data_IF_256818000023
#
_entry.id   IF_256818000023
#
_cell.length_a   1.000
_cell.length_b   1.000
_cell.length_c   1.000
_cell.angle_alpha   90.00
_cell.angle_beta   90.00
_cell.angle_gamma   90.00
#
_symmetry.space_group_name_H-M   'P 1'
#
loop_
_entity.id
_entity.type
_entity.pdbx_description
1 polymer ?
#
# COMPACT_ATOMS: atom_id res chain seq x y z
N UNK A 1 2.02 -4.14 -38.76
CA UNK A 1 2.60 -5.41 -38.72
C UNK A 1 3.84 -5.47 -37.76
N UNK A 2 3.72 -6.11 -36.68
CA UNK A 2 4.63 -6.05 -35.36
C UNK A 2 5.68 -7.02 -35.60
N UNK A 3 7.07 -6.11 -35.66
CA UNK A 3 8.53 -6.87 -36.04
C UNK A 3 9.21 -7.02 -34.73
N UNK A 4 10.11 -7.75 -34.14
CA UNK A 4 10.75 -7.51 -33.27
C UNK A 4 12.08 -7.97 -33.45
N UNK A 5 13.26 -7.64 -33.96
CA UNK A 5 14.86 -7.83 -34.27
C UNK A 5 15.65 -7.78 -32.93
N UNK A 6 15.88 -8.50 -32.25
CA UNK A 6 17.35 -8.91 -31.17
C UNK A 6 18.78 -8.89 -31.69
N UNK A 7 19.91 -8.02 -32.12
CA UNK A 7 21.06 -8.38 -31.99
C UNK A 7 21.51 -8.22 -31.21
N UNK A 8 23.06 -9.13 -31.11
CA UNK A 8 23.42 -9.28 -29.64
C UNK A 8 24.66 -9.92 -29.76
N UNK A 9 26.22 -9.33 -28.77
CA UNK A 9 27.08 -9.48 -29.57
C UNK A 9 27.91 -9.13 -27.73
N UNK A 10 28.21 -11.01 -27.40
CA UNK A 10 29.26 -10.71 -26.09
C UNK A 10 30.24 -9.49 -26.34
N UNK A 11 30.64 -9.30 -24.95
CA UNK A 11 31.85 -7.90 -25.31
C UNK A 11 33.44 -8.25 -25.79
N UNK A 12 33.16 -9.41 -25.51
CA UNK A 12 34.67 -10.42 -25.37
C UNK A 12 34.36 -11.01 -26.98
N UNK A 13 33.51 -11.11 -27.94
CA UNK A 13 33.39 -12.10 -29.24
C UNK A 13 33.71 -10.88 -29.93
N UNK A 14 34.49 -11.40 -31.37
CA UNK A 14 34.56 -10.47 -32.74
C UNK A 14 33.45 -10.33 -33.46
N UNK A 15 33.44 -9.35 -33.86
CA UNK A 15 32.50 -8.67 -34.47
C UNK A 15 31.26 -9.87 -35.50
N UNK A 16 31.99 -10.74 -35.84
CA UNK A 16 31.59 -11.68 -36.98
C UNK A 16 30.48 -12.88 -36.28
N UNK A 17 31.09 -12.74 -34.56
CA UNK A 17 30.15 -13.46 -33.91
C UNK A 17 29.11 -13.03 -33.16
N UNK A 18 28.94 -11.82 -34.11
CA UNK A 18 27.04 -11.21 -33.92
C UNK A 18 26.25 -12.03 -34.01
N UNK A 19 25.14 -12.26 -33.28
CA UNK A 19 23.86 -12.81 -33.57
C UNK A 19 22.40 -12.41 -33.70
N UNK A 20 21.62 -12.52 -34.50
CA UNK A 20 20.57 -11.79 -34.95
C UNK A 20 19.36 -12.55 -34.59
N UNK A 21 18.63 -12.59 -33.84
CA UNK A 21 17.44 -13.47 -33.29
C UNK A 21 15.64 -12.52 -33.96
N UNK A 22 15.08 -13.00 -34.96
CA UNK A 22 14.26 -12.23 -35.86
C UNK A 22 12.21 -12.83 -35.50
N UNK A 23 11.81 -12.00 -34.75
CA UNK A 23 10.04 -12.72 -34.68
C UNK A 23 9.47 -11.59 -35.91
N UNK A 24 9.32 -11.85 -37.04
CA UNK A 24 8.69 -11.51 -38.49
C UNK A 24 7.65 -10.78 -38.09
N UNK A 25 6.83 -11.98 -37.81
CA UNK A 25 5.26 -11.29 -37.34
C UNK A 25 5.08 -11.44 -35.47
N UNK A 26 6.06 -11.11 -34.72
CA UNK A 26 6.30 -10.79 -33.84
C UNK A 26 6.35 -12.26 -32.94
N UNK A 27 4.90 -12.05 -31.86
CA UNK A 27 5.12 -13.74 -31.09
C UNK A 27 4.19 -14.53 -31.94
N UNK A 28 3.73 -14.54 -32.81
CA UNK A 28 2.74 -15.59 -33.77
C UNK A 28 3.66 -16.29 -34.96
N UNK A 29 4.71 -16.37 -34.74
CA UNK A 29 4.99 -17.12 -35.78
C UNK A 29 6.99 -17.45 -34.69
N UNK A 30 7.30 -18.73 -35.22
CA UNK A 30 8.76 -19.38 -34.64
C UNK A 30 9.76 -17.71 -35.03
N UNK A 31 10.70 -18.05 -33.85
CA UNK A 31 11.38 -17.24 -34.33
C UNK A 31 12.82 -17.47 -35.21
N UNK A 32 13.42 -16.78 -35.68
CA UNK A 32 14.37 -16.56 -36.63
C UNK A 32 15.63 -16.52 -36.00
N UNK A 33 17.04 -17.41 -35.90
CA UNK A 33 18.13 -17.16 -35.44
C UNK A 33 19.03 -17.10 -36.44
N UNK A 34 20.08 -16.40 -36.57
CA UNK A 34 21.19 -16.54 -37.88
C UNK A 34 22.09 -15.38 -37.10
N UNK A 35 23.67 -16.10 -37.72
CA UNK A 35 24.39 -15.25 -37.35
C UNK A 35 24.09 -13.89 -38.59
N UNK A 36 24.93 -12.53 -38.23
CA UNK A 36 24.63 -11.39 -38.73
C UNK A 36 25.73 -11.02 -39.81
N UNK A 37 25.10 -10.81 -40.94
CA UNK A 37 25.84 -10.20 -42.35
C UNK A 37 27.21 -9.40 -42.01
N UNK A 38 27.77 -8.90 -42.91
CA UNK A 38 29.06 -8.17 -42.69
C UNK A 38 28.49 -6.43 -42.24
N UNK A 39 27.03 -6.09 -42.77
CA UNK A 39 26.69 -4.72 -42.75
C UNK A 39 26.11 -4.68 -41.39
N UNK A 40 25.33 -6.20 -40.93
CA UNK A 40 24.37 -6.28 -39.23
C UNK A 40 25.55 -6.36 -38.13
N UNK A 41 27.00 -6.61 -38.38
CA UNK A 41 27.79 -6.58 -37.15
C UNK A 41 27.71 -5.58 -35.83
N UNK A 42 28.22 -6.09 -35.06
CA UNK A 42 27.47 -5.00 -34.06
C UNK A 42 29.38 -4.68 -33.59
N UNK A 43 29.91 -3.29 -33.85
CA UNK A 43 31.11 -2.88 -33.64
C UNK A 43 31.64 -2.99 -31.96
N UNK A 44 30.53 -2.93 -31.28
CA UNK A 44 30.43 -2.67 -29.55
C UNK A 44 29.71 -3.67 -29.00
N UNK A 45 30.13 -4.18 -27.73
CA UNK A 45 29.65 -5.32 -27.38
C UNK A 45 28.24 -4.90 -26.62
N UNK A 46 27.30 -6.25 -26.45
CA UNK A 46 25.74 -5.78 -26.19
C UNK A 46 24.66 -6.01 -26.67
N UNK A 47 23.75 -5.57 -26.65
CA UNK A 47 22.18 -6.02 -27.18
C UNK A 47 21.24 -4.85 -27.70
N UNK A 48 20.94 -4.77 -28.63
CA UNK A 48 19.92 -3.81 -29.45
C UNK A 48 18.84 -4.62 -29.77
N UNK A 49 17.24 -3.90 -29.93
CA UNK A 49 16.14 -4.53 -29.78
C UNK A 49 15.99 -3.66 -30.10
N UNK A 50 15.18 -3.71 -31.47
CA UNK A 50 14.49 -3.15 -32.58
C UNK A 50 12.99 -3.72 -32.63
N UNK A 51 12.21 -2.80 -32.38
CA UNK A 51 10.35 -3.25 -32.32
C UNK A 51 10.08 -2.09 -32.75
N UNK A 52 9.24 -2.49 -33.87
CA UNK A 52 8.80 -2.01 -35.26
C UNK A 52 6.78 -2.10 -35.16
N UNK A 53 6.17 -1.12 -34.31
CA UNK A 53 5.05 -1.13 -33.91
C UNK A 53 4.04 -1.11 -34.83
N UNK A 54 3.03 -1.47 -35.05
CA UNK A 54 1.87 -1.46 -35.98
C UNK A 54 0.77 -0.02 -35.48
N UNK A 55 0.93 1.14 -35.79
CA UNK A 55 0.47 2.87 -35.33
C UNK A 55 -1.15 2.31 -35.47
N UNK A 56 -1.38 1.51 -36.35
CA UNK A 56 -2.96 1.91 -37.00
C UNK A 56 -4.20 0.23 -35.85
N UNK A 57 -3.21 -0.64 -35.58
CA UNK A 57 -3.66 -2.25 -34.83
C UNK A 57 -3.98 -1.63 -33.18
N UNK A 58 -3.35 -0.62 -32.36
CA UNK A 58 -3.27 -0.44 -31.01
C UNK A 58 -4.57 -0.39 -30.23
N UNK A 59 -5.56 -0.84 -30.70
CA UNK A 59 -7.03 -0.88 -30.04
C UNK A 59 -6.62 -2.15 -29.04
N UNK A 60 -5.24 -2.57 -28.05
CA UNK A 60 -5.34 -3.48 -27.42
C UNK A 60 -4.35 -3.31 -26.38
N UNK A 61 -4.51 -2.64 -24.97
CA UNK A 61 -3.94 -3.29 -23.84
C UNK A 61 -2.55 -3.27 -23.53
N UNK A 62 -1.90 -3.16 -24.29
CA UNK A 62 0.21 -3.62 -23.93
C UNK A 62 0.49 -3.25 -23.27
N UNK A 63 0.22 -1.83 -22.77
CA UNK A 63 1.18 -1.34 -22.33
C UNK A 63 0.11 -1.06 -20.79
N UNK A 64 0.24 -1.42 -19.72
CA UNK A 64 0.18 -0.86 -18.54
C UNK A 64 0.49 0.06 -17.93
N UNK A 65 0.49 1.60 -19.05
CA UNK A 65 0.33 2.65 -18.32
C UNK A 65 -0.01 2.93 -17.28
N UNK A 66 0.77 3.34 -16.25
CA UNK A 66 0.00 3.74 -14.64
C UNK A 66 -0.19 4.97 -14.86
N UNK A 67 -0.38 5.63 -16.09
CA UNK A 67 -1.60 6.80 -16.24
C UNK A 67 -2.77 6.43 -16.64
N UNK A 68 -3.82 6.79 -15.84
CA UNK A 68 -5.16 6.67 -16.09
C UNK A 68 -5.90 5.23 -16.20
N UNK A 69 -6.33 4.77 -15.29
CA UNK A 69 -7.37 3.81 -15.51
C UNK A 69 -8.56 4.39 -16.54
N UNK A 70 -8.85 5.09 -17.65
CA UNK A 70 -9.73 5.55 -18.33
C UNK A 70 -9.58 4.70 -19.58
N UNK A 71 -10.71 4.14 -20.02
CA UNK A 71 -10.98 3.65 -21.35
C UNK A 71 -10.66 4.66 -22.12
N UNK A 72 -9.67 4.89 -22.58
CA UNK A 72 -8.87 5.44 -23.63
C UNK A 72 -7.51 5.30 -24.23
N UNK A 73 -7.86 5.26 -25.80
CA UNK A 73 -7.00 3.81 -26.08
C UNK A 73 -5.07 4.75 -25.97
N UNK A 74 -4.36 3.96 -26.39
CA UNK A 74 -3.17 4.61 -26.95
C UNK A 74 -3.26 5.48 -27.70
N UNK A 75 -2.66 6.87 -27.01
CA UNK A 75 -2.07 7.93 -28.22
C UNK A 75 -1.24 7.27 -28.30
N UNK A 76 -0.94 7.94 -29.69
CA UNK A 76 0.43 7.43 -30.70
C UNK A 76 2.13 7.53 -29.89
N UNK A 77 2.30 6.36 -29.75
CA UNK A 77 3.46 6.68 -28.76
C UNK A 77 5.07 7.14 -29.29
N UNK A 78 4.59 8.69 -28.23
CA UNK A 78 5.29 9.74 -28.23
C UNK A 78 6.59 9.62 -27.25
N UNK A 79 7.39 10.87 -27.37
CA UNK A 79 8.36 10.92 -26.42
C UNK A 79 8.28 10.92 -25.07
N UNK A 80 7.24 11.70 -24.42
CA UNK A 80 6.83 12.18 -23.30
C UNK A 80 6.48 10.24 -22.47
N UNK A 81 5.29 10.13 -23.46
CA UNK A 81 5.30 8.84 -22.65
C UNK A 81 5.67 7.89 -22.88
N UNK A 82 7.01 8.05 -23.47
CA UNK A 82 7.97 6.83 -23.40
C UNK A 82 8.89 7.05 -22.62
N UNK A 83 9.31 8.25 -21.89
CA UNK A 83 10.16 8.89 -21.06
C UNK A 83 9.46 8.99 -19.78
N UNK A 84 8.51 8.77 -19.38
CA UNK A 84 7.67 8.36 -18.44
C UNK A 84 7.24 6.98 -18.03
N UNK A 85 7.18 6.34 -18.91
CA UNK A 85 7.10 4.51 -19.04
C UNK A 85 9.01 4.27 -18.46
N UNK A 86 9.85 4.52 -18.91
CA UNK A 86 11.12 4.81 -18.29
C UNK A 86 11.46 4.91 -17.19
N UNK A 87 10.48 6.11 -16.58
CA UNK A 87 10.99 6.70 -15.59
C UNK A 87 10.65 6.43 -14.50
N UNK A 88 9.38 5.56 -14.42
CA UNK A 88 8.71 4.76 -13.60
C UNK A 88 8.46 3.44 -13.52
N UNK A 89 9.29 2.43 -14.65
CA UNK A 89 9.86 1.18 -14.82
C UNK A 89 11.45 1.36 -14.18
N UNK A 90 12.09 2.21 -13.97
CA UNK A 90 13.20 2.20 -13.78
C UNK A 90 13.94 3.17 -13.06
N UNK A 91 13.28 3.20 -11.69
CA UNK A 91 12.99 4.49 -10.94
C UNK A 91 14.41 4.40 -9.62
N UNK A 92 15.37 3.00 -9.85
CA UNK A 92 16.15 3.29 -8.97
C UNK A 92 17.87 2.89 -9.50
N UNK A 93 17.55 2.71 -11.18
CA UNK A 93 18.46 2.28 -11.98
C UNK A 93 19.71 2.74 -11.47
N UNK A 94 21.15 1.77 -11.19
CA UNK A 94 22.39 2.51 -10.87
C UNK A 94 23.25 2.52 -12.79
N UNK A 95 22.22 2.47 -13.81
CA UNK A 95 22.66 2.86 -15.20
C UNK A 95 22.12 3.89 -15.59
N UNK A 96 22.32 4.62 -15.70
CA UNK A 96 21.05 5.74 -17.03
C UNK A 96 20.98 5.32 -17.53
N UNK A 97 19.60 5.51 -18.24
CA UNK A 97 19.18 5.10 -19.61
C UNK A 97 18.80 6.43 -19.97
N UNK A 98 19.28 6.49 -21.46
CA UNK A 98 19.03 7.64 -22.63
C UNK A 98 17.71 7.31 -23.25
N UNK A 99 17.23 8.23 -23.21
CA UNK A 99 16.19 8.10 -24.26
C UNK A 99 16.33 9.06 -25.12
N UNK A 100 15.96 9.01 -26.77
CA UNK A 100 16.43 9.76 -27.48
C UNK A 100 15.30 10.05 -29.14
N UNK A 101 14.60 10.78 -29.09
CA UNK A 101 13.43 10.64 -30.12
C UNK A 101 13.82 12.78 -30.66
N UNK A 102 13.97 11.98 -32.25
CA UNK A 102 14.64 13.27 -33.11
C UNK A 102 15.36 14.32 -32.30
N UNK A 103 15.25 15.74 -32.02
CA UNK A 103 15.82 16.44 -31.85
C UNK A 103 16.04 16.65 -29.93
N UNK A 104 15.11 15.89 -29.30
CA UNK A 104 14.66 15.56 -28.21
C UNK A 104 15.67 14.10 -27.57
N UNK A 105 16.58 14.68 -26.30
CA UNK A 105 17.32 13.76 -25.60
C UNK A 105 16.44 13.90 -23.72
N UNK A 106 16.22 12.81 -22.61
CA UNK A 106 16.42 12.29 -21.71
C UNK A 106 16.82 11.53 -21.25
N UNK A 107 17.21 11.63 -20.07
CA UNK A 107 18.40 10.83 -19.11
C UNK A 107 17.56 10.72 -18.01
N UNK A 108 17.48 9.38 -17.49
CA UNK A 108 16.82 8.66 -16.55
C UNK A 108 18.04 8.43 -15.74
N UNK A 109 18.78 9.14 -14.73
CA UNK A 109 19.72 8.94 -13.91
C UNK A 109 19.25 8.56 -11.99
N UNK A 110 18.88 7.03 -11.90
CA UNK A 110 17.72 6.45 -10.74
C UNK A 110 19.18 6.44 -9.22
N UNK A 111 20.51 6.73 -9.75
CA UNK A 111 21.79 5.87 -8.95
C UNK A 111 21.58 6.88 -7.76
N UNK A 112 21.19 8.18 -7.43
CA UNK A 112 21.01 8.73 -6.24
C UNK A 112 19.88 8.60 -5.89
N UNK A 113 18.84 7.99 -5.72
CA UNK A 113 17.41 8.22 -5.45
C UNK A 113 17.73 8.14 -3.72
N UNK A 114 18.73 7.79 -3.20
CA UNK A 114 18.52 7.72 -1.53
C UNK A 114 18.95 9.11 -1.17
N UNK A 115 19.15 10.35 -1.62
CA UNK A 115 20.06 12.00 -1.11
C UNK A 115 19.29 12.55 -2.20
N UNK A 116 18.63 12.27 -3.33
CA UNK A 116 18.05 13.69 -4.21
C UNK A 116 16.68 13.86 -3.46
N UNK A 117 16.21 15.05 -3.84
CA UNK A 117 15.39 16.03 -3.26
C UNK A 117 13.68 14.81 -3.45
N UNK A 118 12.77 14.55 -2.26
CA UNK A 118 12.00 13.48 -2.77
C UNK A 118 11.08 13.99 -3.07
N UNK A 119 10.78 15.27 -3.74
CA UNK A 119 9.26 15.29 -5.14
C UNK A 119 10.75 15.10 -6.51
N UNK A 120 11.71 15.11 -6.59
CA UNK A 120 12.26 14.33 -7.55
C UNK A 120 12.17 13.00 -7.91
N UNK A 121 13.00 12.55 -6.92
CA UNK A 121 12.34 11.04 -6.70
C UNK A 121 10.72 10.25 -6.64
N UNK A 122 9.88 11.08 -5.94
CA UNK A 122 8.64 10.88 -5.81
C UNK A 122 7.83 10.99 -7.77
N UNK A 123 8.35 12.15 -8.23
CA UNK A 123 8.24 12.16 -9.79
C UNK A 123 7.72 11.64 -10.65
N UNK A 124 9.33 11.22 -10.45
CA UNK A 124 9.86 9.78 -11.28
C UNK A 124 8.88 8.49 -10.92
N UNK A 125 8.52 7.92 -9.62
CA UNK A 125 8.10 6.64 -9.21
C UNK A 125 6.37 7.14 -9.76
N UNK A 126 5.85 7.80 -9.88
CA UNK A 126 4.22 8.48 -9.44
C UNK A 126 4.17 8.47 -11.33
N UNK A 127 4.82 9.61 -11.82
CA UNK A 127 4.60 10.51 -12.92
C UNK A 127 3.90 10.97 -13.22
N UNK A 128 2.72 10.81 -14.35
CA UNK A 128 1.19 12.10 -14.52
C UNK A 128 0.60 11.68 -13.05
N UNK A 129 0.57 10.56 -12.01
CA UNK A 129 -0.03 10.40 -10.99
C UNK A 129 0.13 11.23 -9.69
N UNK A 130 1.88 11.84 -9.91
CA UNK A 130 2.37 13.16 -8.82
C UNK A 130 0.92 13.45 -8.17
N UNK A 131 0.65 13.39 -7.00
CA UNK A 131 0.07 14.21 -6.33
C UNK A 131 -0.26 15.98 -6.35
N UNK A 132 1.13 16.24 -6.27
CA UNK A 132 1.06 17.49 -5.99
C UNK A 132 0.99 18.28 -4.54
N UNK A 133 0.32 19.10 -4.50
CA UNK A 133 -0.22 19.69 -3.15
C UNK A 133 -1.08 18.76 -1.80
N UNK A 134 -1.80 17.76 -3.02
CA UNK A 134 -2.50 17.08 -1.62
C UNK A 134 -1.72 16.02 -1.14
N UNK A 135 -0.01 15.75 -2.26
CA UNK A 135 0.86 14.32 -0.95
C UNK A 135 1.86 15.46 -0.27
N UNK A 136 1.88 16.85 -0.42
CA UNK A 136 2.49 17.24 -0.03
C UNK A 136 3.62 17.38 1.64
N UNK A 137 2.51 16.84 1.93
CA UNK A 137 2.75 16.54 3.76
C UNK A 137 3.16 15.62 3.81
N UNK A 138 2.88 14.55 2.93
CA UNK A 138 3.58 12.74 2.95
C UNK A 138 5.08 12.66 1.90
N UNK A 139 5.19 13.80 1.45
CA UNK A 139 6.13 13.65 0.59
C UNK A 139 7.84 13.95 1.48
N UNK A 140 7.17 15.22 2.92
CA UNK A 140 7.73 15.94 3.38
C UNK A 140 8.18 14.94 4.56
N UNK A 141 7.74 13.48 4.68
CA UNK A 141 7.92 12.70 5.60
C UNK A 141 8.60 11.28 4.96
N UNK A 142 9.10 11.62 3.68
CA UNK A 142 9.95 10.74 3.78
C UNK A 142 11.12 10.44 3.61
N UNK A 143 11.22 9.22 4.40
CA UNK A 143 12.71 8.95 5.25
C UNK A 143 13.24 7.77 4.61
N UNK A 144 14.39 7.44 4.96
CA UNK A 144 14.83 5.83 4.64
C UNK A 144 14.73 4.64 5.24
N UNK A 145 14.18 3.71 4.63
CA UNK A 145 13.94 2.46 5.35
C UNK A 145 15.87 2.06 5.54
N UNK A 146 16.28 1.67 6.95
CA UNK A 146 17.29 1.24 7.52
C UNK A 146 17.43 -0.15 8.05
N UNK A 147 18.39 -1.19 7.41
CA UNK A 147 18.44 -2.33 8.75
C UNK A 147 19.82 -1.53 9.82
N UNK A 148 19.35 -2.78 10.64
CA UNK A 148 20.45 -3.12 11.86
C UNK A 148 21.93 -2.53 11.77
N UNK A 149 22.59 -2.67 10.67
CA UNK A 149 23.71 -2.24 10.09
C UNK A 149 24.01 -1.40 9.62
N UNK A 150 22.77 -0.26 9.45
CA UNK A 150 22.74 0.98 8.60
C UNK A 150 22.80 0.39 7.32
N UNK A 151 22.46 -0.25 6.34
CA UNK A 151 22.00 -0.76 4.60
C UNK A 151 20.46 -0.14 4.83
N UNK A 152 20.67 0.48 3.55
CA UNK A 152 19.41 1.34 2.84
C UNK A 152 19.10 0.47 2.31
N UNK A 153 17.64 0.36 2.71
CA UNK A 153 16.55 -0.92 1.68
C UNK A 153 15.65 0.23 1.42
N UNK A 154 15.10 1.34 1.51
CA UNK A 154 14.31 2.00 0.86
C UNK A 154 14.29 2.88 1.34
N UNK A 155 13.35 3.94 0.66
CA UNK A 155 12.87 5.39 0.89
C UNK A 155 11.83 5.57 0.86
N UNK A 156 10.99 5.59 1.70
CA UNK A 156 9.41 5.75 1.84
C UNK A 156 8.47 6.01 3.05
N UNK A 157 7.10 6.33 3.06
CA UNK A 157 6.58 7.48 3.38
C UNK A 157 5.09 6.83 3.46
N UNK A 158 4.48 6.92 4.58
CA UNK A 158 3.12 6.79 4.86
C UNK A 158 1.77 7.55 3.94
N UNK A 159 1.11 7.16 3.68
CA UNK A 159 -0.29 7.75 2.94
C UNK A 159 -1.76 7.45 3.52
N UNK A 160 -2.30 8.21 3.53
CA UNK A 160 -3.96 7.86 3.94
C UNK A 160 -4.74 7.47 2.54
N UNK A 161 -5.65 6.50 3.23
CA UNK A 161 -6.51 6.08 2.01
C UNK A 161 -7.21 7.19 1.02
N UNK A 162 -7.24 7.97 1.50
CA UNK A 162 -7.56 8.91 0.35
C UNK A 162 -6.93 9.44 -0.71
N UNK A 163 -5.57 9.30 -0.45
CA UNK A 163 -4.72 9.05 -1.30
C UNK A 163 -4.60 7.21 -2.41
N UNK A 164 -4.53 6.80 -1.89
CA UNK A 164 -4.68 5.10 -2.32
C UNK A 164 -5.16 4.58 -3.01
N UNK A 165 -6.00 5.55 -4.00
CA UNK A 165 -6.76 4.96 -4.96
C UNK A 165 -8.17 3.76 -5.08
N UNK A 166 -8.24 2.98 -3.71
CA UNK A 166 -8.46 2.16 -3.03
C UNK A 166 -10.40 2.49 -3.26
N UNK A 167 -10.64 3.69 -2.81
CA UNK A 167 -12.34 4.46 -2.24
C UNK A 167 -12.79 4.78 -3.33
N UNK A 168 -12.14 5.47 -4.59
CA UNK A 168 -12.38 5.83 -5.88
C UNK A 168 -11.01 6.29 -6.31
N UNK A 169 -11.78 5.67 -7.84
CA UNK A 169 -10.65 6.14 -8.63
C UNK A 169 -10.50 7.68 -8.70
N UNK A 170 -8.76 8.39 -8.11
CA UNK A 170 -9.30 9.72 -8.57
C UNK A 170 -7.95 10.47 -9.26
N UNK A 171 -7.35 11.52 -9.80
CA UNK A 171 -6.26 11.83 -10.60
C UNK A 171 -5.40 11.56 -9.71
N UNK A 172 -5.31 11.71 -8.21
CA UNK A 172 -3.79 11.74 -7.64
C UNK A 172 -3.55 10.43 -6.67
N UNK A 173 -3.74 9.29 -7.76
CA UNK A 173 -3.63 7.97 -6.61
C UNK A 173 -1.81 8.30 -6.23
N UNK A 174 -1.37 7.70 -5.22
CA UNK A 174 -0.37 7.28 -4.87
C UNK A 174 0.09 5.36 -4.41
N UNK A 175 1.01 5.59 -5.16
CA UNK A 175 1.49 3.90 -5.18
C UNK A 175 2.99 4.07 -5.09
N UNK A 176 3.57 3.58 -3.69
CA UNK A 176 4.90 2.79 -3.85
C UNK A 176 5.39 1.81 -4.67
N UNK A 177 7.01 1.49 -4.83
CA UNK A 177 7.11 0.23 -5.79
C UNK A 177 8.45 -0.14 -5.05
N UNK A 178 8.07 -1.88 -5.80
CA UNK A 178 9.60 -2.42 -5.10
C UNK A 178 10.39 -2.30 -6.01
N UNK A 179 11.35 -2.35 -6.22
CA UNK A 179 12.69 -2.52 -7.25
C UNK A 179 13.65 -3.43 -6.88
N UNK A 180 13.96 -4.28 -7.84
CA UNK A 180 14.84 -5.16 -8.03
C UNK A 180 15.58 -4.86 -9.32
N UNK A 181 16.98 -4.38 -8.87
CA UNK A 181 18.41 -4.00 -10.13
C UNK A 181 17.42 -3.03 -10.66
N UNK A 182 17.23 -1.79 -10.14
CA UNK A 182 16.82 -0.95 -10.41
C UNK A 182 15.57 -0.56 -10.96
N UNK A 183 14.72 -2.01 -11.92
CA UNK A 183 13.56 -1.87 -12.15
C UNK A 183 12.68 -2.17 -11.20
N UNK A 184 10.97 -1.65 -11.36
CA UNK A 184 10.51 -1.49 -10.65
C UNK A 184 9.59 -3.16 -10.97
N UNK A 185 9.16 -4.01 -9.85
CA UNK A 185 8.61 -5.14 -9.92
C UNK A 185 7.40 -5.21 -9.60
N UNK A 186 7.14 -5.10 -8.50
CA UNK A 186 5.41 -4.75 -7.75
C UNK A 186 5.25 -3.23 -7.18
N UNK A 187 4.01 -3.05 -6.89
CA UNK A 187 3.66 -1.96 -6.16
C UNK A 187 3.53 -2.07 -4.72
N UNK A 188 3.28 -0.98 -3.37
CA UNK A 188 3.28 -1.30 -2.75
C UNK A 188 1.89 -0.53 -1.55
N UNK A 189 1.68 -0.22 -0.43
CA UNK A 189 0.80 0.53 0.02
C UNK A 189 2.08 1.59 0.50
N UNK A 190 2.73 2.37 0.05
CA UNK A 190 3.52 3.19 0.61
C UNK A 190 3.79 3.86 0.03
N UNK A 191 4.87 5.40 -0.08
CA UNK A 191 4.94 6.19 -0.88
C UNK A 191 6.18 6.61 -1.29
N UNK A 192 6.75 6.53 -2.18
CA UNK A 192 8.69 6.00 -2.53
C UNK A 192 8.91 4.38 -2.85
N UNK A 193 9.88 3.99 -2.70
CA UNK A 193 10.28 3.30 -3.14
C UNK A 193 11.12 2.13 -2.05
N UNK A 194 10.95 0.65 -2.06
CA UNK A 194 11.59 -0.26 -1.70
C UNK A 194 12.72 -1.09 -2.15
N UNK A 195 13.46 -1.46 -1.18
CA UNK A 195 14.32 -2.53 -2.57
C UNK A 195 13.88 -4.13 -2.29
N UNK A 196 14.20 -4.73 -2.98
CA UNK A 196 13.00 -6.33 -2.85
C UNK A 196 13.86 -7.02 -3.93
N UNK A 197 13.43 -8.21 -4.20
CA UNK A 197 13.34 -9.58 -5.14
C UNK A 197 12.37 -9.89 -5.73
N UNK A 198 11.96 -10.25 -6.89
CA UNK A 198 10.95 -10.94 -7.30
C UNK A 198 11.02 -12.20 -7.19
N UNK A 199 9.37 -12.91 -6.68
CA UNK A 199 8.88 -13.98 -5.85
C UNK A 199 9.30 -15.00 -7.47
N UNK A 200 8.83 -14.37 -8.97
CA UNK A 200 8.73 -15.30 -10.00
C UNK A 200 9.29 -14.43 -10.87
N UNK A 201 8.90 -15.02 -12.13
CA UNK A 201 9.87 -14.15 -13.67
C UNK A 201 8.89 -13.23 -13.89
N UNK A 202 7.75 -13.48 -13.51
CA UNK A 202 6.43 -12.56 -14.13
C UNK A 202 6.78 -11.44 -13.65
N UNK A 203 7.66 -11.33 -12.54
CA UNK A 203 8.09 -9.93 -11.90
C UNK A 203 6.56 -9.08 -11.01
N UNK A 204 5.27 -9.90 -11.00
CA UNK A 204 4.23 -9.40 -10.15
C UNK A 204 3.98 -9.22 -8.75
N UNK A 205 4.77 -10.13 -8.17
CA UNK A 205 4.91 -10.07 -6.76
C UNK A 205 6.61 -10.16 -6.27
N UNK A 206 7.12 -9.69 -5.05
CA UNK A 206 8.16 -9.07 -4.57
C UNK A 206 8.46 -9.52 -2.75
N UNK A 207 9.51 -9.69 -2.67
CA UNK A 207 9.64 -9.79 -1.16
C UNK A 207 10.43 -8.65 -0.95
N UNK A 208 10.18 -7.30 -0.38
CA UNK A 208 11.37 -6.60 0.27
C UNK A 208 13.12 -6.87 0.97
N UNK A 209 13.85 -6.69 0.48
CA UNK A 209 15.05 -7.04 1.72
C UNK A 209 14.63 -6.38 3.14
N UNK A 210 14.25 -5.42 3.36
CA UNK A 210 13.49 -4.74 4.57
C UNK A 210 13.15 -6.10 5.44
N UNK A 211 13.72 -6.36 6.81
CA UNK A 211 13.97 -7.00 7.63
C UNK A 211 12.18 -6.40 8.55
N UNK A 212 11.50 -7.75 9.24
CA UNK A 212 10.64 -7.22 9.64
C UNK A 212 10.53 -6.21 11.19
N UNK A 213 12.54 -6.14 11.55
CA UNK A 213 12.92 -4.76 12.75
C UNK A 213 12.60 -3.61 11.62
N UNK A 214 13.67 -3.26 11.13
CA UNK A 214 13.85 -2.44 10.18
C UNK A 214 11.92 -1.35 9.98
N UNK A 215 11.11 -2.78 9.39
CA UNK A 215 10.03 -1.90 8.91
C UNK A 215 9.17 -1.68 9.80
N UNK A 216 9.34 -1.81 11.14
CA UNK A 216 9.05 -1.54 12.79
C UNK A 216 9.08 -0.62 13.21
N UNK A 217 10.96 -0.05 13.37
CA UNK A 217 11.18 0.93 13.29
C UNK A 217 11.21 2.06 12.72
N UNK A 218 11.36 1.94 11.65
CA UNK A 218 10.93 2.77 10.11
C UNK A 218 9.20 3.25 10.96
N UNK A 219 8.20 2.32 10.65
CA UNK A 219 7.10 2.89 10.91
C UNK A 219 6.91 3.98 12.04
N UNK A 220 7.59 3.35 13.01
CA UNK A 220 7.04 4.09 14.73
C UNK A 220 7.96 5.78 14.31
N UNK A 221 8.83 5.74 13.73
CA UNK A 221 9.52 7.08 12.85
C UNK A 221 8.32 7.71 12.03
N UNK A 222 8.07 6.91 11.09
CA UNK A 222 6.87 7.47 10.21
C UNK A 222 6.05 8.13 11.13
N UNK A 223 4.96 7.42 12.19
CA UNK A 223 4.17 7.92 12.85
C UNK A 223 4.61 9.06 13.94
N UNK A 224 5.74 9.67 14.46
CA UNK A 224 6.12 10.39 15.05
C UNK A 224 6.24 11.78 13.41
N UNK A 225 7.29 11.61 12.78
CA UNK A 225 7.54 12.42 11.46
C UNK A 225 5.87 13.08 10.71
N UNK A 226 4.77 11.92 10.94
CA UNK A 226 3.87 12.19 9.87
C UNK A 226 2.76 13.21 11.53
N UNK A 227 2.81 12.74 12.41
CA UNK A 227 2.54 13.50 13.69
C UNK A 227 2.66 15.32 13.67
N UNK A 228 4.21 15.47 13.41
CA UNK A 228 4.26 16.77 13.29
C UNK A 228 4.06 17.77 12.39
N UNK A 229 3.44 16.73 11.03
CA UNK A 229 3.29 17.43 10.12
C UNK A 229 1.48 17.90 9.88
N UNK A 230 1.12 17.73 11.23
CA UNK A 230 -0.31 18.06 12.10
C UNK A 230 -1.63 17.58 10.49
N UNK A 231 -1.56 16.24 10.41
CA UNK A 231 -2.41 15.94 9.39
C UNK A 231 -3.82 15.80 10.06
N UNK A 232 -4.86 15.75 9.48
CA UNK A 232 -6.67 15.33 9.81
C UNK A 232 -6.85 14.51 10.99
N UNK A 233 -8.00 13.97 11.65
CA UNK A 233 -7.89 12.79 12.44
C UNK A 233 -7.93 11.60 11.44
N UNK A 234 -8.83 11.87 10.43
CA UNK A 234 -8.80 10.88 9.77
C UNK A 234 -7.50 10.43 8.98
N UNK A 235 -6.76 11.03 8.40
CA UNK A 235 -5.42 10.97 7.88
C UNK A 235 -4.66 10.38 9.07
N UNK A 236 -4.54 10.84 10.35
CA UNK A 236 -3.61 10.21 11.43
C UNK A 236 -4.10 8.48 11.66
N UNK A 237 -5.72 8.37 11.83
CA UNK A 237 -6.28 7.05 11.85
C UNK A 237 -5.97 6.48 11.01
N UNK A 238 -6.12 6.48 9.39
CA UNK A 238 -5.16 5.26 8.72
C UNK A 238 -3.97 5.29 8.72
N UNK A 239 -3.33 6.15 8.93
CA UNK A 239 -1.74 5.63 9.20
C UNK A 239 -1.49 5.37 10.59
N UNK A 240 -2.19 5.25 11.26
CA UNK A 240 -2.03 4.87 12.80
C UNK A 240 -2.00 2.80 12.63
N UNK A 241 -3.59 2.70 11.66
CA UNK A 241 -3.50 1.21 10.96
C UNK A 241 -2.37 1.14 10.42
N UNK A 242 -1.86 1.36 9.48
CA UNK A 242 -0.96 0.84 8.67
C UNK A 242 0.60 0.88 9.89
N UNK A 243 1.00 1.72 10.25
CA UNK A 243 1.88 1.46 11.18
C UNK A 243 1.42 0.86 12.62
N UNK A 244 0.91 0.76 13.33
CA UNK A 244 0.08 -1.18 14.35
C UNK A 244 0.45 -2.37 13.39
N UNK A 245 0.03 -2.33 12.30
CA UNK A 245 0.02 -3.24 11.45
C UNK A 245 1.44 -3.93 10.66
N UNK A 246 2.32 -3.26 11.44
CA UNK A 246 3.74 -3.05 10.89
C UNK A 246 4.29 -3.67 12.62
N UNK A 247 3.58 -3.44 13.10
CA UNK A 247 4.39 -3.76 14.71
C UNK A 247 5.02 -2.27 15.01
N UNK A 248 5.12 -1.27 14.81
CA UNK A 248 5.29 0.14 15.01
C UNK A 248 4.90 0.56 15.82
N UNK A 249 5.20 1.35 17.20
CA UNK A 249 4.54 2.30 17.83
C UNK A 249 3.86 3.44 16.96
N UNK A 250 2.24 3.71 17.17
CA UNK A 250 1.23 4.46 16.74
C UNK A 250 1.66 5.83 17.24
N UNK A 251 2.24 6.46 18.67
CA UNK A 251 2.68 7.51 19.19
C UNK A 251 1.45 8.06 19.67
N UNK A 252 1.62 9.15 19.25
CA UNK A 252 -0.08 10.63 19.56
C UNK A 252 -0.65 10.40 18.63
N UNK A 253 -0.62 9.28 17.02
CA UNK A 253 -1.89 9.42 16.37
C UNK A 253 -2.80 9.56 16.67
N UNK A 254 -4.16 9.70 16.13
CA UNK A 254 -5.20 9.73 16.28
C UNK A 254 -5.52 7.92 15.51
N UNK A 255 -5.86 7.19 16.73
CA UNK A 255 -6.74 5.63 16.14
C UNK A 255 -7.69 5.70 16.41
N UNK A 256 -8.97 6.22 17.14
CA UNK A 256 -10.46 5.48 17.14
C UNK A 256 -11.33 6.60 17.02
N UNK A 257 -12.47 6.51 16.86
CA UNK A 257 -13.53 8.33 17.35
C UNK A 257 -14.44 7.51 17.57
N UNK A 258 -14.51 9.24 18.30
CA UNK A 258 -15.94 8.80 19.19
C UNK A 258 -16.95 10.30 19.24
N UNK A 259 -18.04 10.10 18.83
CA UNK A 259 -18.89 11.07 18.96
C UNK A 259 -18.57 12.37 17.58
N UNK A 260 -18.15 11.64 16.37
CA UNK A 260 -17.08 12.60 15.29
C UNK A 260 -15.91 13.40 15.89
N UNK A 261 -15.28 12.92 16.81
CA UNK A 261 -13.92 13.10 17.14
C UNK A 261 -12.88 12.70 17.44
N UNK A 262 -11.62 12.62 16.66
CA UNK A 262 -10.60 11.54 16.58
C UNK A 262 -9.45 11.36 18.25
N UNK A 263 -9.26 10.67 18.69
CA UNK A 263 -8.37 10.54 20.02
C UNK A 263 -7.41 9.85 19.96
N UNK A 264 -6.24 10.30 20.29
CA UNK A 264 -5.10 9.24 20.57
C UNK A 264 -5.38 8.68 22.16
N UNK A 265 -3.95 7.52 22.32
CA UNK A 265 -4.49 7.03 23.85
C UNK A 265 -4.30 8.03 24.79
N UNK A 266 -4.04 8.93 25.49
CA UNK A 266 -3.59 9.39 26.43
C UNK A 266 -5.35 10.16 26.32
N UNK A 267 -5.72 10.66 25.01
CA UNK A 267 -7.38 10.94 25.05
C UNK A 267 -8.65 10.39 25.36
N UNK A 268 -8.46 8.93 25.09
CA UNK A 268 -9.42 8.43 25.16
C UNK A 268 -9.43 7.77 26.48
N UNK A 269 -7.99 7.82 27.40
CA UNK A 269 -7.86 7.08 28.56
C UNK A 269 -8.75 8.02 29.72
N UNK A 270 -8.63 9.54 29.25
CA UNK A 270 -9.59 10.63 29.76
C UNK A 270 -10.78 10.46 29.06
N UNK A 271 -10.92 10.10 28.52
CA UNK A 271 -12.84 9.78 27.98
C UNK A 271 -13.35 8.53 28.31
N UNK A 272 -12.54 8.14 29.15
CA UNK A 272 -13.18 6.79 29.59
C UNK A 272 -13.05 6.76 31.29
N UNK A 273 -12.40 7.58 31.98
CA UNK A 273 -12.34 8.19 33.36
C UNK A 273 -13.63 8.44 33.89
N UNK A 274 -14.61 8.79 33.34
CA UNK A 274 -15.94 9.73 33.53
C UNK A 274 -16.98 8.49 33.23
N UNK A 275 -16.45 7.46 32.70
CA UNK A 275 -18.17 6.82 32.30
C UNK A 275 -17.56 4.85 33.38
N UNK A 276 -18.86 4.69 33.28
CA UNK A 276 -18.88 3.32 34.12
C UNK A 276 -19.06 1.84 32.80
N UNK A 277 -19.78 2.27 31.72
CA UNK A 277 -19.53 1.43 30.53
C UNK A 277 -19.05 1.85 29.14
N UNK A 278 -18.83 1.72 28.58
CA UNK A 278 -18.56 2.13 27.30
C UNK A 278 -18.97 0.64 25.97
N UNK A 279 -18.96 1.16 24.55
CA UNK A 279 -19.16 0.05 23.47
C UNK A 279 -18.28 0.71 22.42
N UNK A 280 -17.96 -1.11 22.20
CA UNK A 280 -16.73 -0.56 20.78
C UNK A 280 -17.16 -1.33 19.31
N UNK A 281 -17.27 -0.56 18.43
CA UNK A 281 -17.75 -0.82 17.15
C UNK A 281 -16.53 -1.11 15.77
N UNK A 282 -16.64 -1.93 15.51
CA UNK A 282 -15.92 -2.73 14.00
C UNK A 282 -16.07 -1.62 12.81
N UNK A 283 -14.98 -0.77 12.67
CA UNK A 283 -14.88 0.68 11.38
C UNK A 283 -15.47 -0.05 10.35
N UNK A 284 -15.81 -1.17 9.65
CA UNK A 284 -16.23 -1.59 8.44
C UNK A 284 -17.72 -1.82 8.94
N UNK A 285 -18.09 -2.20 9.85
CA UNK A 285 -19.51 -2.48 10.06
C UNK A 285 -19.70 -1.08 10.30
N UNK A 286 -19.49 -0.21 10.47
CA UNK A 286 -19.52 0.99 10.88
C UNK A 286 -19.75 1.70 9.97
N UNK A 287 -18.88 2.02 8.21
CA UNK A 287 -18.49 2.61 7.57
C UNK A 287 -19.99 1.62 6.60
N UNK A 288 -20.52 0.83 6.82
CA UNK A 288 -21.46 0.30 5.43
C UNK A 288 -22.93 0.64 6.42
N UNK A 289 -22.72 0.87 7.52
CA UNK A 289 -23.95 1.00 8.57
C UNK A 289 -24.73 2.92 8.27
N UNK A 290 -23.49 3.58 7.89
CA UNK A 290 -23.48 4.57 7.54
C UNK A 290 -23.64 5.17 6.22
N UNK A 291 -25.13 5.40 6.15
CA UNK A 291 -25.64 5.88 4.84
C UNK A 291 -25.56 7.20 4.47
N UNK A 292 -25.07 7.82 3.14
CA UNK A 292 -25.11 9.05 3.08
C UNK A 292 -26.28 9.84 2.97
N UNK A 293 -27.37 8.97 2.48
CA UNK A 293 -28.94 9.74 2.56
C UNK A 293 -29.48 10.41 3.57
N UNK A 294 -28.61 9.78 5.02
CA UNK A 294 -29.65 10.61 5.84
C UNK A 294 -28.88 11.40 6.87
N UNK A 295 -27.44 11.74 6.40
CA UNK A 295 -26.69 12.38 7.37
C UNK A 295 -26.39 11.72 8.71
N UNK A 296 -26.27 10.54 9.07
CA UNK A 296 -26.48 10.17 10.52
C UNK A 296 -24.95 10.79 11.58
N UNK A 297 -24.98 11.04 12.65
CA UNK A 297 -24.21 11.80 13.54
C UNK A 297 -23.31 10.61 14.58
N UNK A 298 -22.29 10.56 14.75
CA UNK A 298 -21.22 9.84 15.31
C UNK A 298 -22.38 9.71 17.17
N UNK A 299 -21.97 8.67 17.53
CA UNK A 299 -22.57 8.44 18.94
C UNK A 299 -21.43 8.78 20.08
N UNK A 300 -21.95 9.44 21.28
CA UNK A 300 -20.71 9.77 22.36
C UNK A 300 -20.57 8.17 23.08
N UNK A 301 -21.71 7.56 22.74
CA UNK A 301 -21.43 5.86 23.85
C UNK A 301 -20.83 4.70 22.97
N UNK A 302 -20.10 5.15 21.93
CA UNK A 302 -19.35 3.97 21.34
C UNK A 302 -18.20 4.53 20.67
N UNK A 303 -16.93 3.85 20.94
CA UNK A 303 -16.12 3.88 20.50
C UNK A 303 -15.55 2.96 19.12
N UNK A 304 -15.37 4.28 17.65
CA UNK A 304 -15.17 3.30 16.29
C UNK A 304 -14.05 2.96 15.71
N UNK A 305 -13.54 2.37 16.21
CA UNK A 305 -12.12 1.91 15.36
C UNK A 305 -11.78 0.43 14.61
N UNK A 306 -10.71 0.79 13.98
CA UNK A 306 -10.45 -0.07 12.67
C UNK A 306 -9.91 -1.83 12.91
N UNK A 307 -10.26 -2.38 12.67
CA UNK A 307 -10.68 -4.06 13.02
C UNK A 307 -9.77 -4.94 11.90
N UNK A 308 -9.31 -4.06 10.86
CA UNK A 308 -8.59 -5.05 10.09
C UNK A 308 -6.95 -4.45 10.24
N UNK A 309 -6.03 -5.21 9.57
CA UNK A 309 -4.72 -5.55 9.11
C UNK A 309 -4.51 -4.89 8.35
N UNK A 310 -3.49 -4.02 7.40
CA UNK A 310 -3.05 -3.20 6.64
C UNK A 310 -1.97 -3.83 6.06
N UNK A 311 -1.97 -4.31 4.78
CA UNK A 311 -0.86 -4.65 4.10
C UNK A 311 -0.11 -3.93 3.43
N UNK A 312 1.09 -4.16 3.82
CA UNK A 312 2.40 -3.06 2.73
C UNK A 312 1.94 -3.32 1.52
N UNK A 313 2.75 -4.48 1.28
CA UNK A 313 2.57 -4.49 -0.12
C UNK A 313 1.54 -5.96 -0.07
N UNK A 314 0.61 -5.45 -1.50
CA UNK A 314 -0.52 -5.88 -1.70
C UNK A 314 -0.04 -7.74 -2.31
N UNK A 315 -0.73 -8.91 -1.81
CA UNK A 315 -0.47 -9.90 -2.82
C UNK A 315 -1.32 -10.39 -3.00
N UNK A 316 -1.17 -10.78 -4.43
CA UNK A 316 -2.49 -10.49 -5.67
C UNK A 316 -2.71 -11.93 -5.49
N UNK A 317 -2.62 -12.60 -4.62
CA UNK A 317 -2.94 -14.36 -3.82
C UNK A 317 -3.47 -14.32 -2.32
N UNK A 318 -4.92 -14.64 -2.03
CA UNK A 318 -5.48 -14.80 -1.36
C UNK A 318 -3.98 -16.31 -0.62
N UNK A 319 -2.80 -16.58 -0.79
CA UNK A 319 -2.26 -17.77 -0.33
C UNK A 319 -1.42 -17.19 1.18
N UNK A 320 -1.35 -17.79 1.82
CA UNK A 320 -0.85 -18.04 3.12
C UNK A 320 0.57 -17.30 3.38
N UNK A 321 1.23 -18.03 2.04
CA UNK A 321 2.87 -18.40 2.04
C UNK A 321 3.40 -17.29 2.09
N UNK A 322 3.11 -15.85 1.61
CA UNK A 322 3.73 -14.50 2.39
C UNK A 322 2.78 -13.28 3.33
N UNK A 323 2.28 -14.56 4.42
CA UNK A 323 2.13 -14.26 6.31
C UNK A 323 3.89 -13.63 5.59
N UNK A 324 4.33 -12.42 5.44
CA UNK A 324 5.08 -11.48 5.95
C UNK A 324 5.17 -11.52 8.05
N UNK A 325 6.07 -11.83 8.45
CA UNK A 325 5.85 -12.37 9.83
C UNK A 325 6.00 -10.99 10.73
N UNK A 326 5.21 -10.11 9.91
CA UNK A 326 4.85 -8.55 11.16
C UNK A 326 4.09 -9.23 11.67
N UNK A 327 4.38 -9.24 13.32
CA UNK A 327 4.23 -8.79 14.36
C UNK A 327 2.58 -8.02 14.63
N UNK A 328 2.52 -7.64 13.56
CA UNK A 328 1.46 -6.30 14.19
C UNK A 328 0.21 -6.89 14.34
N UNK A 329 -0.57 -5.63 15.05
CA UNK A 329 -1.63 -6.06 15.47
C UNK A 329 -2.88 -4.69 15.16
N UNK A 330 -4.36 -5.03 14.74
CA UNK A 330 -5.15 -4.26 14.54
C UNK A 330 -5.41 -2.78 15.58
N UNK A 331 -5.98 -1.90 14.74
CA UNK A 331 -6.05 -0.72 16.36
C UNK A 331 -7.14 -1.16 17.03
N UNK A 332 -8.33 -2.25 17.02
CA UNK A 332 -8.94 -2.44 17.94
C UNK A 332 -8.39 -3.53 19.27
N UNK A 333 -7.51 -3.70 18.79
CA UNK A 333 -6.77 -4.39 19.94
C UNK A 333 -5.58 -3.39 21.41
N UNK A 334 -5.42 -2.34 20.23
CA UNK A 334 -4.91 -1.44 20.93
C UNK A 334 -6.05 -0.58 21.88
N UNK A 335 -7.27 -0.30 21.36
CA UNK A 335 -8.39 0.47 22.12
C UNK A 335 -8.64 -0.30 23.04
N UNK A 336 -9.17 -2.14 23.15
CA UNK A 336 -9.47 -2.99 23.62
C UNK A 336 -8.77 -2.82 24.82
N UNK A 337 -7.51 -2.85 24.78
CA UNK A 337 -6.70 -3.28 25.93
C UNK A 337 -6.73 -1.53 26.69
N UNK A 338 -6.69 -0.60 25.99
CA UNK A 338 -6.74 0.58 26.92
C UNK A 338 -8.02 0.56 27.72
N UNK A 339 -9.30 0.09 27.12
CA UNK A 339 -10.64 -0.10 28.19
C UNK A 339 -10.46 -0.90 28.55
N UNK A 340 -9.79 -2.06 28.54
CA UNK A 340 -10.09 -3.15 29.73
C UNK A 340 -8.78 -2.64 31.18
N UNK A 341 -7.74 -1.97 30.89
CA UNK A 341 -6.94 -1.57 32.25
C UNK A 341 -7.65 -0.08 32.41
N UNK A 342 -8.09 1.08 31.48
CA UNK A 342 -9.54 1.62 32.39
C UNK A 342 -10.16 0.87 33.27
N UNK A 343 -10.99 0.19 32.80
CA UNK A 343 -12.26 -0.46 33.27
C UNK A 343 -11.79 -1.75 34.86
N UNK A 344 -10.19 -2.10 34.72
CA UNK A 344 -9.91 -2.52 35.34
C UNK A 344 -10.33 -4.33 35.30
N UNK A 345 -10.58 -5.11 33.90
CA UNK A 345 -11.15 -5.81 33.54
C UNK A 345 -10.45 -6.95 33.44
N UNK A 346 -10.37 -8.08 33.93
CA UNK A 346 -9.96 -9.16 33.97
C UNK A 346 -9.88 -9.99 32.89
N UNK A 347 -8.53 -10.31 32.70
CA UNK A 347 -7.77 -10.93 30.60
C UNK A 347 -8.78 -12.52 30.90
N UNK A 348 -9.17 -12.91 31.53
CA UNK A 348 -10.52 -14.23 31.48
C UNK A 348 -11.67 -13.85 30.71
N UNK A 349 -12.16 -12.43 31.10
CA UNK A 349 -13.34 -11.93 30.47
C UNK A 349 -13.04 -11.42 29.59
N UNK A 350 -11.96 -11.30 29.04
CA UNK A 350 -11.35 -10.75 27.46
C UNK A 350 -11.25 -11.90 26.62
N UNK A 351 -10.79 -13.02 27.16
CA UNK A 351 -10.54 -14.47 26.56
C UNK A 351 -11.98 -14.95 26.37
N UNK A 352 -12.89 -14.81 27.32
CA UNK A 352 -14.21 -14.98 27.31
C UNK A 352 -15.02 -14.38 26.12
N UNK A 353 -15.15 -13.47 25.73
CA UNK A 353 -15.92 -12.12 25.08
C UNK A 353 -14.95 -12.66 23.37
N UNK A 354 -14.14 -13.30 23.34
CA UNK A 354 -13.56 -13.58 21.60
C UNK A 354 -13.29 -15.10 21.91
N UNK A 355 -14.28 -15.69 22.78
CA UNK A 355 -14.31 -17.37 22.08
C UNK A 355 -14.73 -17.58 20.42
N UNK A 356 -13.98 -18.58 20.25
CA UNK A 356 -14.67 -19.01 18.89
C UNK A 356 -14.96 -20.66 19.45
N UNK A 357 -15.99 -21.00 18.58
CA UNK A 357 -16.51 -22.46 19.05
C UNK A 357 -17.03 -22.78 17.41
N UNK A 358 -16.56 -23.74 17.15
CA UNK A 358 -16.79 -24.39 15.62
C UNK A 358 -17.03 -22.78 14.48
N UNK A 359 -15.80 -22.78 14.67
CA UNK A 359 -15.52 -21.52 13.76
C UNK A 359 -16.45 -19.85 13.77
N UNK A 360 -17.40 -20.15 14.75
CA UNK A 360 -18.13 -18.75 14.84
C UNK A 360 -17.78 -18.10 16.46
N UNK A 361 -17.50 -17.09 16.31
CA UNK A 361 -18.22 -15.93 17.51
C UNK A 361 -18.83 -16.38 18.56
N UNK A 362 -18.93 -16.47 19.53
CA UNK A 362 -20.22 -16.94 20.55
C UNK A 362 -20.70 -16.00 21.08
N UNK A 363 -19.59 -14.57 21.36
CA UNK A 363 -19.89 -13.53 21.87
C UNK A 363 -20.59 -12.28 21.06
N UNK A 364 -21.97 -11.43 21.02
CA UNK A 364 -22.39 -10.78 20.36
C UNK A 364 -23.01 -9.65 20.82
N UNK A 365 -22.38 -8.43 20.77
CA UNK A 365 -22.71 -7.22 21.40
C UNK A 365 -22.89 -6.01 20.04
N UNK A 366 -24.28 -5.21 20.49
CA UNK A 366 -24.79 -4.29 19.07
C UNK A 366 -24.34 -2.44 19.64
N UNK A 367 -23.32 -2.11 19.51
CA UNK A 367 -22.75 -0.80 19.89
C UNK A 367 -23.37 -0.10 18.56
N UNK A 368 -24.21 1.04 19.63
CA UNK A 368 -24.96 2.19 18.40
C UNK A 368 -23.74 3.21 17.71
N UNK A 369 -22.97 3.17 16.54
CA UNK A 369 -22.38 3.53 15.97
C UNK A 369 -23.12 4.71 15.71
N UNK A 370 -24.24 5.14 15.06
CA UNK A 370 -24.50 6.52 14.77
C UNK A 370 -26.21 6.54 15.38
N UNK A 371 -26.65 7.69 15.21
CA UNK A 371 -27.41 8.67 15.31
C UNK A 371 -28.59 9.08 14.75
N UNK A 372 -29.76 9.09 13.78
CA UNK A 372 -30.21 9.46 13.22
C UNK A 372 -30.88 11.25 13.62
N UNK A 373 -30.97 11.93 12.64
CA UNK A 373 -31.79 13.38 13.04
C UNK A 373 -33.19 12.87 13.52
N UNK A 374 -34.04 11.97 13.56
CA UNK A 374 -35.39 11.21 14.41
C UNK A 374 -34.93 10.99 15.79
N UNK A 375 -33.66 11.10 16.17
CA UNK A 375 -33.11 10.33 17.01
C UNK A 375 -32.92 8.69 17.08
N UNK A 376 -33.62 8.04 16.23
CA UNK A 376 -32.88 6.57 16.18
C UNK A 376 -31.56 5.96 15.99
N UNK A 377 -31.47 5.20 17.13
CA UNK A 377 -30.05 4.70 17.27
C UNK A 377 -30.02 3.04 16.04
N UNK A 378 -28.38 3.53 15.25
CA UNK A 378 -27.92 2.74 14.16
C UNK A 378 -27.32 1.78 14.89
N UNK A 379 -27.32 0.77 15.65
CA UNK A 379 -26.68 -0.27 15.90
C UNK A 379 -25.50 -1.47 15.25
N UNK A 380 -24.45 -1.55 15.11
CA UNK A 380 -23.58 -2.95 14.23
C UNK A 380 -23.03 -3.64 15.46
N UNK A 381 -22.54 -4.71 14.51
CA UNK A 381 -21.26 -5.75 15.79
C UNK A 381 -20.51 -4.87 16.20
N UNK A 382 -20.80 -5.49 17.93
CA UNK A 382 -19.32 -4.80 18.49
C UNK A 382 -19.10 -5.31 19.87
N UNK A 383 -18.57 -4.69 21.08
CA UNK A 383 -18.38 -5.02 22.72
C UNK A 383 -18.47 -4.04 23.12
N UNK A 384 -19.30 -5.09 24.72
CA UNK A 384 -19.63 -3.89 25.35
C UNK A 384 -18.55 -4.43 26.31
N UNK A 385 -18.52 -3.05 27.15
CA UNK A 385 -17.14 -3.40 28.44
C UNK A 385 -17.69 -2.37 29.51
N UNK A 386 -18.06 -2.46 30.44
CA UNK A 386 -18.36 -1.99 31.82
C UNK A 386 -17.38 -2.00 33.16
N UNK A 387 -17.24 -0.88 34.03
CA UNK A 387 -16.07 -0.80 34.86
C UNK A 387 -16.43 -1.96 35.82
N UNK A 388 -15.20 -2.89 35.95
CA UNK A 388 -15.55 -3.85 37.08
C UNK A 388 -16.21 -4.86 36.64
N UNK A 389 -16.33 -5.69 35.20
CA UNK A 389 -16.84 -6.34 34.40
C UNK A 389 -16.48 -7.44 35.09
N UNK A 390 -17.71 -8.85 35.28
CA UNK A 390 -17.54 -9.75 35.54
C UNK A 390 -17.78 -10.88 34.43
N UNK A 391 -17.29 -12.41 34.84
CA UNK A 391 -18.07 -13.25 33.81
C UNK A 391 -19.61 -13.79 33.46
N UNK A 392 -20.63 -12.71 34.80
CA UNK A 392 -22.07 -13.25 34.65
C UNK A 392 -22.50 -12.24 33.54
N UNK A 393 -21.36 -10.73 33.66
CA UNK A 393 -21.97 -9.62 32.65
C UNK A 393 -21.78 -9.88 30.73
N UNK A 394 -20.83 -10.29 31.47
CA UNK A 394 -20.15 -11.23 29.76
C UNK A 394 -21.50 -12.63 29.33
N UNK A 395 -22.01 -13.19 29.74
CA UNK A 395 -23.15 -14.43 29.83
C UNK A 395 -24.03 -13.54 28.66
N UNK A 396 -24.86 -12.33 29.28
CA UNK A 396 -25.78 -11.53 29.03
C UNK A 396 -25.62 -11.75 27.32
N UNK A 397 -24.65 -11.40 26.33
CA UNK A 397 -24.27 -11.49 25.23
C UNK A 397 -23.48 -13.01 24.47
N UNK A 398 -23.63 -14.11 25.14
CA UNK A 398 -23.49 -15.01 24.79
C UNK A 398 -24.57 -15.60 23.96
N UNK A 399 -24.49 -15.80 22.31
CA UNK A 399 -25.25 -16.61 21.27
C UNK A 399 -25.59 -18.44 22.03
N UNK A 400 -26.53 -18.47 22.01
CA UNK A 400 -27.10 -19.92 22.89
C UNK A 400 -26.58 -20.74 21.56
N UNK A 401 -26.32 -21.98 21.77
CA UNK A 401 -25.76 -23.05 21.04
C UNK A 401 -27.09 -23.63 19.75
N UNK A 402 -28.48 -23.48 20.43
CA UNK A 402 -29.34 -23.78 19.38
C UNK A 402 -29.84 -22.37 18.25
N UNK A 403 -28.99 -20.80 18.50
CA UNK A 403 -29.19 -20.11 17.91
C UNK A 403 -27.53 -19.69 16.52
N UNK A 404 -26.73 -20.85 16.74
CA UNK A 404 -25.81 -20.48 16.24
C UNK A 404 -25.59 -21.10 14.98
N UNK A 405 -26.46 -21.34 14.21
CA UNK A 405 -26.65 -21.40 12.81
C UNK A 405 -25.98 -20.86 11.36
#
# INVERSE_FOLDING_TARGET
MEKIDIKSRRFDASPDETVILSFPEGLKMRPLLCGAEYSERMTSGGTEIRILLDTDDHRSNYYPMSGKRGRGGLGKVNYNSLTEAISTHFPTSDVPVLVRANDKTFLNDGSNWQEEPASTLLQRIEGDMYPGEEGRLYERTLSLVKEEDGTVVGRASFYPDRLSGRILTRKNEVEGVITAKGAKVCIGNFRGILLGSPVRAARDAAVPYASPQALKNWASEQARLIFDQNPSGEDQLDIAAQVASLGGDIGNLKFCEVGGEFLNRSELREFLKGRDDILVAHDAGVYLAGSPEISPRRTESCISVAHGLRTLIPTMHWRPRTRSNFLGIPLHRIANTIVAEEFEIDPSIIQKMTKVEDGKHVYEAFSPAWVRSNGTLIKVSGEFYKRGMTLEDVDEFFVPEEKRE
#
